data_IF_909598543526
#
_entry.id   IF_909598543526
#
_cell.length_a   1.000
_cell.length_b   1.000
_cell.length_c   1.000
_cell.angle_alpha   90.00
_cell.angle_beta   90.00
_cell.angle_gamma   90.00
#
_symmetry.space_group_name_H-M   'P 1'
#
loop_
_entity.id
_entity.type
_entity.pdbx_description
1 polymer ?
#
# COMPACT_ATOMS: atom_id res chain seq x y z
N UNK A 1 -41.59 -2.01 -37.17
CA UNK A 1 -41.96 -1.19 -35.81
C UNK A 1 -42.03 -0.02 -35.89
N UNK A 2 -43.32 0.34 -35.08
CA UNK A 2 -44.21 1.51 -35.79
C UNK A 2 -43.00 2.59 -34.53
N UNK A 3 -42.02 3.82 -35.17
CA UNK A 3 -41.78 4.78 -34.37
C UNK A 3 -43.05 6.15 -34.49
N UNK A 4 -42.86 6.31 -33.32
CA UNK A 4 -43.82 7.66 -33.04
C UNK A 4 -42.97 8.96 -33.16
N UNK A 5 -43.04 9.34 -33.95
CA UNK A 5 -42.26 10.95 -34.19
C UNK A 5 -42.84 12.41 -33.21
N UNK A 6 -43.73 11.53 -32.41
CA UNK A 6 -43.59 12.80 -30.74
C UNK A 6 -43.42 11.71 -29.22
N UNK A 7 -43.53 12.17 -28.75
CA UNK A 7 -43.65 11.24 -27.17
C UNK A 7 -45.24 11.00 -27.46
N UNK A 8 -44.94 9.46 -27.01
CA UNK A 8 -46.27 8.80 -27.59
C UNK A 8 -46.29 7.22 -26.01
N UNK A 9 -47.41 6.81 -25.52
CA UNK A 9 -47.35 5.62 -25.10
C UNK A 9 -47.46 5.06 -25.93
N UNK A 10 -46.57 3.47 -25.76
CA UNK A 10 -46.85 2.36 -26.74
C UNK A 10 -46.89 1.11 -26.19
N UNK A 11 -48.29 1.00 -26.45
CA UNK A 11 -48.87 -0.36 -25.03
C UNK A 11 -47.91 -1.85 -25.82
N UNK A 12 -47.15 -2.32 -24.87
CA UNK A 12 -46.78 -3.83 -25.22
C UNK A 12 -47.17 -4.51 -24.37
N UNK A 13 -47.93 -6.00 -24.61
CA UNK A 13 -48.17 -7.13 -24.48
C UNK A 13 -46.52 -7.85 -24.19
N UNK A 14 -46.50 -7.81 -23.00
CA UNK A 14 -45.17 -9.04 -23.27
C UNK A 14 -45.99 -10.39 -22.18
N UNK A 15 -45.84 -11.29 -23.06
CA UNK A 15 -46.03 -12.59 -22.33
C UNK A 15 -45.03 -13.33 -20.98
N UNK A 16 -45.25 -13.37 -19.98
CA UNK A 16 -44.69 -13.59 -18.92
C UNK A 16 -44.46 -15.56 -18.98
N UNK A 17 -45.02 -16.07 -19.16
CA UNK A 17 -45.18 -17.50 -19.47
C UNK A 17 -45.27 -18.71 -20.51
N UNK A 18 -44.48 -17.80 -21.76
CA UNK A 18 -44.12 -18.46 -22.83
C UNK A 18 -42.78 -19.81 -22.95
N UNK A 19 -41.89 -18.73 -21.53
CA UNK A 19 -40.47 -18.76 -21.19
C UNK A 19 -40.25 -18.53 -19.58
N UNK A 20 -39.96 -19.55 -18.77
CA UNK A 20 -39.07 -19.59 -17.49
C UNK A 20 -37.79 -18.80 -18.03
N UNK A 21 -37.20 -17.81 -17.94
CA UNK A 21 -35.62 -17.64 -18.21
C UNK A 21 -35.18 -17.81 -17.08
N UNK A 22 -33.97 -18.34 -17.28
CA UNK A 22 -33.59 -18.79 -16.09
C UNK A 22 -32.45 -17.57 -15.51
N UNK A 23 -33.27 -16.76 -15.25
CA UNK A 23 -32.90 -15.30 -14.57
C UNK A 23 -33.16 -15.68 -13.40
N UNK A 24 -32.04 -15.79 -12.38
CA UNK A 24 -32.02 -16.04 -11.15
C UNK A 24 -33.33 -15.42 -10.24
N UNK A 25 -34.30 -15.90 -10.33
CA UNK A 25 -35.44 -14.96 -9.66
C UNK A 25 -35.27 -15.16 -8.15
N UNK A 26 -34.32 -16.04 -7.24
CA UNK A 26 -33.59 -15.50 -5.56
C UNK A 26 -32.55 -14.67 -5.90
N UNK A 27 -33.07 -13.53 -5.90
CA UNK A 27 -31.79 -12.67 -5.38
C UNK A 27 -31.58 -12.87 -3.79
N UNK A 28 -30.40 -13.55 -3.35
CA UNK A 28 -30.50 -13.33 -1.54
C UNK A 28 -30.10 -12.13 -1.24
N UNK A 29 -30.26 -12.15 0.18
CA UNK A 29 -29.56 -10.96 0.56
C UNK A 29 -28.55 -11.91 1.94
N UNK A 30 -27.38 -11.23 1.98
CA UNK A 30 -26.57 -12.15 3.16
C UNK A 30 -25.54 -10.53 4.12
N UNK A 31 -25.87 -10.75 5.32
CA UNK A 31 -24.92 -9.90 6.44
C UNK A 31 -24.28 -10.72 7.38
N UNK A 32 -22.71 -10.46 7.13
CA UNK A 32 -22.26 -10.96 8.07
C UNK A 32 -20.67 -11.03 8.06
N UNK A 33 -19.80 -11.48 8.86
CA UNK A 33 -18.61 -10.92 8.55
C UNK A 33 -17.53 -11.60 8.14
N UNK A 34 -16.87 -11.37 7.74
CA UNK A 34 -16.31 -11.30 6.38
C UNK A 34 -14.43 -10.50 6.68
N UNK A 35 -12.98 -11.07 5.95
CA UNK A 35 -12.13 -10.50 6.36
C UNK A 35 -11.58 -9.99 5.50
N UNK A 36 -12.69 -9.18 4.13
CA UNK A 36 -11.91 -8.33 3.43
C UNK A 36 -13.04 -7.66 2.66
N UNK A 37 -12.99 -7.02 2.00
CA UNK A 37 -14.12 -6.23 1.24
C UNK A 37 -14.65 -4.96 2.06
N UNK A 38 -15.78 -4.22 1.29
CA UNK A 38 -16.35 -2.55 1.87
C UNK A 38 -17.17 -3.16 2.67
N UNK A 39 -16.97 -2.20 4.56
CA UNK A 39 -18.59 -2.62 5.25
C UNK A 39 -19.62 -1.45 5.06
N UNK A 40 -20.56 -1.66 5.88
CA UNK A 40 -21.73 -1.58 5.35
C UNK A 40 -22.27 -1.13 4.13
N UNK A 41 -21.73 -1.54 3.20
CA UNK A 41 -21.90 -1.44 1.52
C UNK A 41 -22.09 -2.76 0.78
N UNK A 42 -23.47 -2.86 -0.03
CA UNK A 42 -24.08 -3.92 -0.72
C UNK A 42 -23.05 -4.25 -1.82
N UNK A 43 -22.71 -5.36 -1.62
CA UNK A 43 -22.00 -6.06 -3.25
C UNK A 43 -22.87 -7.08 -3.55
N UNK A 44 -23.07 -7.56 -5.10
CA UNK A 44 -24.06 -8.34 -5.33
C UNK A 44 -22.90 -9.49 -6.10
N UNK A 45 -22.97 -10.66 -5.81
CA UNK A 45 -22.29 -11.80 -5.99
C UNK A 45 -22.75 -12.73 -6.73
N UNK A 46 -22.07 -13.37 -7.51
CA UNK A 46 -22.95 -14.13 -8.63
C UNK A 46 -22.65 -15.78 -9.21
N UNK A 47 -21.05 -15.45 -8.16
CA UNK A 47 -20.50 -17.12 -7.78
C UNK A 47 -19.43 -16.76 -6.92
N UNK A 48 -18.78 -18.18 -6.39
CA UNK A 48 -18.30 -18.23 -5.26
C UNK A 48 -16.85 -17.51 -5.40
N UNK A 49 -16.35 -18.00 -6.82
CA UNK A 49 -14.89 -17.18 -7.09
C UNK A 49 -15.49 -15.88 -6.94
N UNK A 50 -16.21 -15.03 -7.17
CA UNK A 50 -16.53 -13.59 -7.18
C UNK A 50 -17.00 -13.59 -5.79
N UNK A 51 -17.10 -14.17 -4.98
CA UNK A 51 -16.89 -13.77 -3.00
C UNK A 51 -15.89 -13.92 -2.48
N UNK A 52 -15.15 -14.80 -3.46
CA UNK A 52 -13.45 -14.85 -2.93
C UNK A 52 -12.28 -13.65 -3.15
N UNK A 53 -13.00 -13.52 -4.66
CA UNK A 53 -12.45 -12.20 -4.86
C UNK A 53 -12.48 -10.92 -4.00
N UNK A 54 -13.79 -10.78 -3.40
CA UNK A 54 -14.18 -9.61 -3.04
C UNK A 54 -14.23 -9.43 -1.47
N UNK A 55 -14.55 -11.05 -0.99
CA UNK A 55 -14.37 -10.98 0.27
C UNK A 55 -12.93 -11.55 1.00
N UNK A 56 -12.37 -12.72 0.11
CA UNK A 56 -11.25 -13.83 0.25
C UNK A 56 -11.46 -14.68 1.00
N UNK A 57 -10.86 -15.54 1.18
CA UNK A 57 -10.90 -16.48 1.77
C UNK A 57 -10.98 -17.12 3.20
N UNK A 58 -11.97 -17.66 3.96
CA UNK A 58 -12.23 -17.39 5.67
C UNK A 58 -10.91 -18.24 5.85
N UNK A 59 -11.61 -17.21 7.53
CA UNK A 59 -10.52 -17.84 8.59
C UNK A 59 -11.44 -18.31 9.63
N UNK A 60 -10.48 -19.08 10.51
CA UNK A 60 -11.44 -19.03 11.79
C UNK A 60 -12.68 -18.95 12.69
N UNK A 61 -12.66 -17.41 12.38
CA UNK A 61 -13.63 -16.90 12.84
C UNK A 61 -14.94 -16.40 11.58
N UNK A 62 -14.46 -16.19 10.28
CA UNK A 62 -15.41 -15.84 9.63
C UNK A 62 -15.71 -17.10 8.42
N UNK A 63 -14.92 -18.23 8.84
CA UNK A 63 -16.12 -19.47 7.72
C UNK A 63 -17.37 -19.60 8.06
N UNK A 64 -17.89 -19.22 8.81
CA UNK A 64 -19.33 -19.49 9.07
C UNK A 64 -20.31 -18.56 8.11
N UNK A 65 -19.62 -17.18 8.23
CA UNK A 65 -20.22 -16.34 6.81
C UNK A 65 -20.12 -16.81 5.52
N UNK A 66 -18.47 -17.09 5.38
CA UNK A 66 -18.21 -17.58 3.98
C UNK A 66 -19.15 -18.97 3.27
N UNK A 67 -18.95 -20.02 3.76
CA UNK A 67 -20.08 -21.04 3.45
C UNK A 67 -21.30 -21.22 3.57
N UNK A 68 -22.24 -20.17 4.41
CA UNK A 68 -23.37 -20.27 4.40
C UNK A 68 -23.44 -19.26 3.11
N UNK A 69 -22.65 -18.23 2.07
CA UNK A 69 -22.82 -18.02 1.53
C UNK A 69 -22.74 -18.52 0.32
N UNK A 70 -21.50 -19.21 -0.09
CA UNK A 70 -21.16 -20.17 -0.69
C UNK A 70 -21.96 -20.65 -1.00
N UNK A 71 -22.82 -21.83 -0.18
CA UNK A 71 -24.08 -22.97 -0.38
C UNK A 71 -25.34 -22.46 -0.78
N UNK A 72 -25.33 -21.13 -0.79
CA UNK A 72 -26.30 -20.12 -1.72
C UNK A 72 -26.12 -20.35 -3.17
N UNK A 73 -25.13 -19.12 -3.12
CA UNK A 73 -24.51 -19.25 -4.42
C UNK A 73 -24.49 -20.26 -5.24
N UNK A 74 -23.93 -21.71 -4.82
CA UNK A 74 -24.20 -23.18 -5.79
C UNK A 74 -25.45 -23.01 -6.04
N UNK A 75 -26.54 -22.64 -6.34
CA UNK A 75 -27.81 -22.34 -6.78
C UNK A 75 -28.52 -21.49 -6.62
N UNK A 76 -28.30 -20.18 -6.21
CA UNK A 76 -29.06 -19.16 -6.23
C UNK A 76 -28.61 -18.00 -7.10
N UNK A 77 -27.00 -17.80 -7.46
CA UNK A 77 -26.08 -17.26 -8.69
C UNK A 77 -26.58 -15.86 -8.60
N UNK A 78 -27.26 -15.01 -7.82
CA UNK A 78 -27.57 -13.75 -7.43
C UNK A 78 -27.72 -13.74 -5.83
N UNK A 79 -26.28 -12.88 -5.17
CA UNK A 79 -26.00 -13.01 -3.70
C UNK A 79 -25.89 -11.71 -3.50
N UNK A 80 -26.82 -10.70 -2.83
CA UNK A 80 -26.39 -9.11 -2.17
C UNK A 80 -25.74 -9.61 -1.33
N UNK A 81 -24.36 -9.37 -0.59
CA UNK A 81 -23.57 -9.40 0.44
C UNK A 81 -22.98 -8.08 1.15
N UNK A 82 -23.24 -7.98 2.17
CA UNK A 82 -22.53 -6.80 3.09
C UNK A 82 -22.21 -7.22 4.11
N UNK A 83 -20.95 -7.07 4.56
CA UNK A 83 -20.09 -6.96 5.49
C UNK A 83 -20.03 -6.16 6.91
N UNK A 84 -20.30 -6.58 7.53
CA UNK A 84 -20.29 -5.98 9.30
C UNK A 84 -19.20 -5.63 10.05
N UNK A 85 -18.26 -4.99 10.12
CA UNK A 85 -17.44 -4.19 11.27
C UNK A 85 -17.81 -5.13 12.35
N UNK A 86 -16.26 -6.16 12.59
CA UNK A 86 -16.09 -5.76 14.24
C UNK A 86 -15.40 -4.60 14.86
N UNK A 87 -15.18 -5.06 15.87
CA UNK A 87 -14.29 -3.99 16.99
C UNK A 87 -13.27 -3.63 16.52
N UNK A 88 -12.34 -4.31 15.88
CA UNK A 88 -11.51 -4.17 15.36
C UNK A 88 -10.51 -4.57 14.28
N UNK A 89 -11.89 -4.05 13.16
CA UNK A 89 -11.67 -4.04 11.61
C UNK A 89 -11.33 -2.39 11.64
N UNK A 90 -9.60 -2.39 11.65
CA UNK A 90 -9.25 -0.99 11.69
C UNK A 90 -8.83 -1.20 9.83
N UNK A 91 -8.16 -0.25 8.89
CA UNK A 91 -7.23 -0.23 8.16
C UNK A 91 -5.89 -0.35 8.43
N UNK A 92 -4.88 -0.75 7.67
CA UNK A 92 -3.75 -0.79 7.93
C UNK A 92 -2.95 0.67 7.48
N UNK A 93 -2.50 1.28 8.43
CA UNK A 93 -1.78 2.60 8.03
C UNK A 93 -0.36 2.72 8.68
N UNK A 94 0.27 4.02 8.25
CA UNK A 94 1.71 3.68 7.88
C UNK A 94 2.25 4.08 9.80
N UNK A 95 1.08 4.88 10.09
CA UNK A 95 1.32 5.08 11.89
C UNK A 95 0.60 4.14 12.27
N UNK A 96 1.51 3.17 13.43
CA UNK A 96 1.00 2.22 14.35
C UNK A 96 -0.09 2.65 15.91
N UNK A 97 0.36 4.21 15.79
CA UNK A 97 -0.34 4.72 16.53
C UNK A 97 -1.54 5.14 16.94
N UNK A 98 -2.07 5.46 15.84
CA UNK A 98 -3.28 5.85 15.43
C UNK A 98 -4.06 4.71 14.62
N UNK A 99 -5.29 4.27 14.89
CA UNK A 99 -6.47 3.33 14.47
C UNK A 99 -7.48 4.17 13.56
N UNK A 100 -7.63 3.70 12.21
CA UNK A 100 -8.51 4.02 11.61
C UNK A 100 -9.16 3.03 11.19
N UNK A 101 -11.17 3.49 10.76
CA UNK A 101 -12.05 2.77 10.07
C UNK A 101 -12.78 3.72 9.15
N UNK A 102 -11.66 3.08 7.72
CA UNK A 102 -12.23 3.93 6.59
C UNK A 102 -13.10 2.61 5.98
N UNK A 103 -14.77 2.82 6.05
CA UNK A 103 -15.63 1.47 5.81
C UNK A 103 -15.51 0.93 4.28
N UNK A 104 -16.02 2.17 3.53
CA UNK A 104 -16.31 2.19 2.38
C UNK A 104 -15.52 3.23 1.50
N UNK A 105 -15.60 3.08 0.29
CA UNK A 105 -14.82 4.68 -0.46
C UNK A 105 -15.69 5.53 -0.37
N UNK A 106 -16.89 5.76 -0.17
CA UNK A 106 -17.88 6.48 -0.12
C UNK A 106 -17.75 7.17 1.04
N UNK A 107 -17.50 6.64 2.46
CA UNK A 107 -16.27 7.16 3.45
C UNK A 107 -15.39 7.50 3.59
N UNK A 108 -14.70 7.10 2.54
CA UNK A 108 -12.87 8.12 2.13
C UNK A 108 -13.25 8.93 1.86
N UNK A 109 -14.08 9.34 0.49
CA UNK A 109 -14.25 10.92 0.04
C UNK A 109 -14.95 11.47 0.59
N UNK A 110 -15.90 11.15 1.96
CA UNK A 110 -16.61 12.02 2.43
C UNK A 110 -16.00 12.67 3.82
N UNK A 111 -14.49 12.09 4.19
CA UNK A 111 -13.97 12.38 5.39
C UNK A 111 -12.74 12.78 4.34
N UNK A 112 -11.86 12.58 3.59
CA UNK A 112 -10.55 12.73 3.38
C UNK A 112 -10.43 13.36 2.19
N UNK A 113 -11.18 13.43 1.09
CA UNK A 113 -11.08 14.15 -0.31
C UNK A 113 -11.77 15.55 -0.29
N UNK A 114 -11.02 16.28 -0.27
CA UNK A 114 -11.34 17.90 -0.42
C UNK A 114 -12.45 18.25 -0.97
N UNK A 115 -12.52 17.47 -2.70
CA UNK A 115 -13.29 18.42 -3.52
C UNK A 115 -14.83 17.57 -3.12
N UNK A 116 -14.62 16.54 -2.52
CA UNK A 116 -16.32 15.50 -2.19
C UNK A 116 -16.93 16.55 -0.29
N UNK A 117 -15.95 17.47 0.23
CA UNK A 117 -16.55 17.84 1.21
C UNK A 117 -15.20 17.44 2.58
N UNK A 118 -14.50 16.74 2.29
CA UNK A 118 -13.84 16.14 3.43
C UNK A 118 -12.45 17.22 3.96
N UNK A 119 -12.37 16.39 5.06
CA UNK A 119 -10.91 17.54 5.78
C UNK A 119 -9.97 17.53 4.79
N UNK A 120 -9.52 16.60 4.04
CA UNK A 120 -8.19 16.45 3.54
C UNK A 120 -7.26 15.55 3.65
N UNK A 121 -5.62 15.10 3.86
CA UNK A 121 -4.90 14.34 4.03
C UNK A 121 -4.56 14.63 6.03
N UNK A 122 -4.96 13.50 6.42
CA UNK A 122 -4.72 13.94 7.79
C UNK A 122 -3.04 13.07 8.37
N UNK A 123 -2.49 14.10 8.71
CA UNK A 123 -1.07 13.73 9.47
C UNK A 123 -1.18 12.46 10.35
N UNK A 124 -1.95 12.05 10.90
CA UNK A 124 -2.18 11.43 11.86
C UNK A 124 -2.47 9.77 11.63
N UNK A 125 -2.67 9.52 10.42
CA UNK A 125 -2.69 8.21 10.17
C UNK A 125 -1.29 7.86 8.57
N UNK A 126 -0.77 8.75 8.93
CA UNK A 126 -0.05 8.69 7.84
C UNK A 126 -0.60 8.58 6.25
N UNK A 127 0.68 8.64 5.38
CA UNK A 127 -0.07 9.03 4.01
C UNK A 127 -0.41 7.73 3.02
N UNK A 128 -0.10 6.47 3.60
CA UNK A 128 -0.70 4.99 3.05
C UNK A 128 -1.85 4.16 4.15
N UNK A 129 -2.84 4.53 3.33
CA UNK A 129 -3.69 3.27 4.39
C UNK A 129 -4.45 2.21 3.41
N UNK A 130 -4.62 0.81 3.55
CA UNK A 130 -5.32 0.29 3.04
C UNK A 130 -6.71 0.69 2.87
N UNK A 131 -6.87 -0.12 1.40
CA UNK A 131 -8.58 0.06 0.66
C UNK A 131 -9.49 -0.31 1.60
N UNK A 132 -9.42 -1.75 2.39
CA UNK A 132 -10.53 -1.63 2.92
C UNK A 132 -9.51 -2.49 4.50
N UNK A 133 -10.92 -2.05 5.83
CA UNK A 133 -9.95 -2.45 6.76
C UNK A 133 -10.01 -3.92 7.57
N UNK A 134 -8.99 -4.66 7.89
CA UNK A 134 -8.60 -5.91 8.19
C UNK A 134 -7.05 -6.21 7.85
N UNK A 135 -7.18 -7.37 8.09
CA UNK A 135 -5.56 -7.85 8.75
C UNK A 135 -4.84 -8.41 7.36
N UNK A 136 -5.55 -8.53 6.34
CA UNK A 136 -4.85 -8.39 5.16
C UNK A 136 -3.99 -6.93 4.41
N UNK A 137 -4.30 -6.00 4.92
CA UNK A 137 -3.86 -4.85 4.52
C UNK A 137 -2.56 -4.71 4.98
N UNK A 138 -2.23 -5.47 6.17
CA UNK A 138 -0.87 -5.17 6.95
C UNK A 138 0.20 -6.16 6.33
N UNK A 139 -0.03 -6.93 4.73
CA UNK A 139 0.48 -7.26 3.66
C UNK A 139 0.93 -6.30 2.83
N UNK A 140 0.81 -5.20 2.40
CA UNK A 140 1.00 -4.20 1.59
C UNK A 140 2.71 -3.56 2.76
N UNK A 141 2.80 -3.78 1.72
CA UNK A 141 4.09 -2.72 1.58
C UNK A 141 4.11 -1.99 0.67
N UNK A 142 4.83 -0.05 0.72
CA UNK A 142 4.92 0.66 -0.43
C UNK A 142 5.94 1.23 0.06
N UNK A 143 6.58 1.15 -1.07
CA UNK A 143 8.07 1.61 -1.23
C UNK A 143 8.01 3.13 -2.58
N UNK A 144 8.77 4.47 -1.93
CA UNK A 144 8.45 5.10 -3.13
C UNK A 144 9.96 5.36 -3.22
N UNK A 145 10.17 5.85 -4.48
CA UNK A 145 11.60 6.47 -4.93
C UNK A 145 11.50 8.16 -5.63
N UNK A 146 11.74 8.95 -3.97
CA UNK A 146 11.90 10.23 -4.35
C UNK A 146 12.98 10.69 -5.24
N UNK A 147 12.63 11.81 -6.55
CA UNK A 147 13.28 11.75 -7.40
C UNK A 147 14.79 12.79 -7.59
N UNK A 148 15.36 12.86 -6.44
CA UNK A 148 15.99 14.49 -6.01
C UNK A 148 17.49 14.07 -6.14
N UNK A 149 18.28 13.13 -6.22
CA UNK A 149 19.59 12.72 -6.25
C UNK A 149 19.64 11.72 -6.92
N UNK A 150 20.52 11.34 -7.88
CA UNK A 150 20.80 9.92 -8.69
C UNK A 150 22.03 8.95 -7.77
N UNK A 151 21.96 7.85 -7.92
CA UNK A 151 22.86 6.45 -7.69
C UNK A 151 24.20 6.97 -8.63
N UNK A 152 25.56 7.17 -7.68
CA UNK A 152 26.56 7.39 -8.69
C UNK A 152 27.44 7.76 -7.35
N UNK A 153 28.70 7.81 -7.60
CA UNK A 153 30.12 8.16 -7.41
C UNK A 153 30.03 9.54 -6.87
N UNK A 154 30.44 9.57 -5.65
CA UNK A 154 30.21 10.73 -4.68
C UNK A 154 31.34 11.29 -4.85
N UNK A 155 31.49 12.83 -5.14
CA UNK A 155 32.76 13.58 -5.06
C UNK A 155 34.08 13.53 -4.20
N UNK A 156 35.01 13.41 -4.06
CA UNK A 156 35.81 13.27 -3.09
C UNK A 156 36.07 12.08 -2.39
N UNK A 157 36.77 12.39 -1.19
CA UNK A 157 37.25 10.59 -0.46
C UNK A 157 36.83 10.98 0.73
N UNK A 158 36.59 9.86 1.56
CA UNK A 158 36.09 9.40 2.82
C UNK A 158 37.18 8.81 3.70
N UNK A 159 37.43 9.19 5.31
CA UNK A 159 37.31 7.80 5.96
C UNK A 159 36.56 7.98 6.91
N UNK A 160 36.20 6.82 7.50
CA UNK A 160 35.32 6.23 8.48
C UNK A 160 36.06 5.68 10.03
N UNK A 161 35.50 6.53 11.11
CA UNK A 161 36.49 6.09 12.17
C UNK A 161 34.88 5.87 13.15
N UNK A 162 34.96 4.18 13.54
CA UNK A 162 34.12 4.01 13.94
C UNK A 162 34.25 4.08 15.47
N UNK A 163 33.54 4.79 16.45
CA UNK A 163 33.32 4.75 17.67
C UNK A 163 32.01 4.30 18.59
N UNK A 164 32.40 2.32 18.60
CA UNK A 164 31.19 1.30 19.12
C UNK A 164 29.99 1.59 17.78
N UNK A 165 28.84 2.15 17.96
CA UNK A 165 27.99 1.55 17.08
C UNK A 165 27.88 2.44 15.76
N UNK A 166 28.10 3.80 16.31
CA UNK A 166 28.39 4.89 15.24
C UNK A 166 30.03 4.89 14.77
N UNK A 167 29.69 5.80 13.83
CA UNK A 167 30.76 6.32 12.58
C UNK A 167 30.86 7.65 12.21
N UNK A 168 32.23 8.49 12.81
CA UNK A 168 32.43 9.60 12.10
C UNK A 168 32.94 9.91 10.84
N UNK A 169 32.24 10.63 10.10
CA UNK A 169 32.90 10.46 8.39
C UNK A 169 33.47 11.49 8.56
N UNK A 170 34.72 11.94 7.91
CA UNK A 170 35.50 12.69 7.30
C UNK A 170 35.74 12.43 6.32
N UNK A 171 35.29 13.94 5.28
CA UNK A 171 35.38 13.79 3.84
C UNK A 171 36.40 14.76 3.23
N UNK A 172 36.89 14.32 1.96
CA UNK A 172 37.79 15.30 1.62
C UNK A 172 37.71 15.35 0.08
N UNK A 173 37.71 16.94 -0.46
CA UNK A 173 36.94 17.47 -1.78
C UNK A 173 35.51 16.81 -2.02
N UNK A 174 34.39 16.49 -0.82
CA UNK A 174 32.98 15.51 -0.88
C UNK A 174 32.11 17.27 -0.60
N UNK A 175 30.63 16.67 -1.38
CA UNK A 175 29.90 17.52 -1.14
C UNK A 175 28.47 16.98 -0.89
N UNK A 176 28.71 16.37 0.47
CA UNK A 176 27.95 15.72 1.52
C UNK A 176 26.62 16.57 1.54
N UNK A 177 26.34 17.69 1.93
CA UNK A 177 25.11 18.59 1.74
C UNK A 177 24.14 18.37 0.51
N UNK A 178 24.99 18.51 -0.46
CA UNK A 178 24.03 18.54 -1.92
C UNK A 178 23.96 17.07 -2.83
N UNK A 179 24.73 15.97 -2.23
CA UNK A 179 25.02 14.46 -2.94
C UNK A 179 24.01 13.63 -2.13
N UNK A 180 24.36 13.95 -0.84
CA UNK A 180 23.59 12.95 0.25
C UNK A 180 22.30 13.41 1.13
N UNK A 181 21.65 12.50 2.03
CA UNK A 181 20.78 12.94 2.43
C UNK A 181 20.34 11.95 3.81
N UNK A 182 20.08 12.13 4.79
CA UNK A 182 20.26 11.16 6.02
C UNK A 182 19.59 10.30 5.72
N UNK A 183 19.67 8.93 5.85
CA UNK A 183 18.85 7.74 5.93
C UNK A 183 19.50 7.07 3.95
N UNK A 184 20.01 7.70 3.71
CA UNK A 184 20.36 6.99 2.28
C UNK A 184 21.85 5.69 2.80
N UNK A 185 21.67 4.97 1.61
CA UNK A 185 23.06 4.03 2.07
C UNK A 185 23.80 3.85 0.78
N UNK A 186 25.17 4.43 1.50
CA UNK A 186 26.68 4.28 1.00
C UNK A 186 27.64 3.10 1.28
N UNK A 187 27.80 2.83 0.11
CA UNK A 187 28.91 1.58 -0.35
C UNK A 187 30.77 2.34 -0.52
N UNK A 188 31.40 1.92 0.52
CA UNK A 188 32.97 2.27 -0.18
C UNK A 188 33.67 0.88 -0.61
N UNK A 189 32.94 -0.36 -0.62
CA UNK A 189 33.43 -1.71 -1.00
C UNK A 189 32.03 -2.77 -1.73
N UNK A 190 32.05 -3.28 -2.16
CA UNK A 190 31.14 -4.69 -2.57
C UNK A 190 30.70 -5.45 -1.43
N UNK A 191 31.17 -5.24 -0.06
CA UNK A 191 30.35 -6.13 0.76
C UNK A 191 29.76 -5.43 2.12
N UNK A 192 30.25 -4.71 1.97
CA UNK A 192 30.05 -3.51 3.57
C UNK A 192 29.28 -2.50 3.06
N UNK A 193 28.05 -2.25 3.71
CA UNK A 193 27.62 -0.83 3.44
C UNK A 193 27.26 0.11 4.83
N UNK A 194 26.83 1.05 5.17
CA UNK A 194 26.79 2.26 5.99
C UNK A 194 25.78 2.94 5.63
N UNK A 195 24.82 3.14 6.25
CA UNK A 195 23.35 4.00 6.25
C UNK A 195 23.45 5.46 7.42
N UNK A 196 23.35 6.52 6.58
CA UNK A 196 23.75 7.68 6.82
C UNK A 196 22.71 8.46 7.70
N UNK A 197 23.55 8.76 9.23
CA UNK A 197 22.60 9.18 10.29
C UNK A 197 22.04 10.45 10.56
N UNK A 198 23.02 10.78 10.62
CA UNK A 198 22.89 12.63 10.14
C UNK A 198 24.39 13.31 9.36
N UNK A 199 24.04 14.32 8.79
CA UNK A 199 25.14 15.22 7.81
C UNK A 199 25.66 16.78 8.61
N UNK A 200 26.36 16.52 9.08
CA UNK A 200 27.07 17.83 9.81
C UNK A 200 27.30 19.05 8.60
N UNK A 201 28.41 18.97 7.81
CA UNK A 201 28.65 19.56 6.76
C UNK A 201 29.33 18.64 5.54
N UNK A 202 29.28 19.62 4.44
CA UNK A 202 30.07 19.08 3.35
C UNK A 202 31.32 17.74 3.53
N UNK A 203 31.93 17.60 4.23
CA UNK A 203 32.72 17.42 4.92
C UNK A 203 33.26 16.22 6.16
N UNK A 204 31.29 16.42 7.13
CA UNK A 204 31.67 15.97 8.57
C UNK A 204 29.85 15.05 8.06
N UNK A 205 30.16 13.79 8.28
CA UNK A 205 28.85 13.18 8.74
C UNK A 205 29.09 11.58 9.53
N UNK A 206 27.79 11.22 9.97
CA UNK A 206 28.17 10.00 10.80
C UNK A 206 27.01 8.92 10.16
N UNK A 207 27.48 7.87 10.30
CA UNK A 207 26.92 6.89 9.35
C UNK A 207 26.62 5.49 10.45
N UNK A 208 25.94 4.79 10.54
CA UNK A 208 25.83 2.87 10.88
C UNK A 208 26.04 1.96 9.70
N UNK A 209 27.18 1.34 10.51
CA UNK A 209 27.41 -0.27 9.29
C UNK A 209 26.91 -1.12 10.02
N UNK A 210 26.77 -2.30 9.25
CA UNK A 210 26.48 -3.52 9.47
C UNK A 210 27.68 -4.23 10.35
N UNK A 211 29.03 -3.75 9.68
CA UNK A 211 30.40 -4.30 10.49
C UNK A 211 31.40 -3.62 11.31
N UNK A 212 30.96 -2.34 11.59
CA UNK A 212 31.49 -0.90 12.27
C UNK A 212 33.26 -1.49 11.83
N UNK A 213 33.89 -1.86 10.76
CA UNK A 213 35.05 -1.55 10.90
C UNK A 213 35.40 -0.36 10.06
N UNK A 214 36.54 0.47 10.52
CA UNK A 214 37.36 1.29 10.17
C UNK A 214 37.60 1.11 8.77
N UNK A 215 37.29 2.44 8.10
CA UNK A 215 38.21 2.75 6.16
C UNK A 215 38.58 3.80 6.04
N UNK A 216 39.92 3.23 6.01
CA UNK A 216 41.29 4.37 5.63
C UNK A 216 40.57 5.71 5.03
N UNK A 217 41.68 6.33 5.04
CA UNK A 217 41.39 7.97 4.24
C UNK A 217 41.61 7.82 2.35
N UNK A 218 41.11 8.31 2.17
CA UNK A 218 41.33 8.56 0.24
C UNK A 218 40.26 7.59 -0.31
N UNK A 219 38.88 6.83 0.65
CA UNK A 219 38.59 5.66 -0.03
C UNK A 219 37.35 6.52 -0.48
N UNK A 220 36.86 6.24 -2.19
CA UNK A 220 35.76 6.83 -2.34
C UNK A 220 34.47 5.67 -2.61
N UNK A 221 33.39 6.60 -2.38
CA UNK A 221 32.33 6.03 -2.21
C UNK A 221 31.17 6.36 -3.21
N UNK A 222 30.15 5.25 -2.90
CA UNK A 222 28.98 5.59 -4.04
C UNK A 222 27.76 5.21 -3.20
N UNK A 223 26.97 6.35 -3.76
CA UNK A 223 25.46 5.86 -3.71
C UNK A 223 24.69 4.71 -4.01
N UNK A 224 23.93 4.06 -3.09
CA UNK A 224 23.19 3.24 -3.55
C UNK A 224 21.41 3.32 -3.93
N UNK A 225 20.75 2.87 -4.17
CA UNK A 225 19.30 3.10 -4.38
C UNK A 225 18.65 1.97 -3.09
N UNK A 226 18.54 2.13 -2.01
CA UNK A 226 18.06 1.26 -1.25
C UNK A 226 16.74 1.68 -0.68
N UNK A 227 15.69 -0.02 -0.60
CA UNK A 227 14.19 -0.16 -0.28
C UNK A 227 14.62 -0.88 1.50
N UNK A 228 13.85 -0.99 2.11
CA UNK A 228 13.88 -1.72 3.39
C UNK A 228 13.26 -2.86 2.79
N UNK A 229 12.37 -3.34 1.50
CA UNK A 229 12.24 -4.14 1.65
C UNK A 229 12.74 -5.12 0.12
N UNK A 230 13.40 -4.47 -0.40
CA UNK A 230 14.54 -5.20 -1.28
C UNK A 230 15.79 -5.10 -1.50
N UNK A 231 16.35 -6.13 -1.20
CA UNK A 231 17.99 -6.15 -0.96
C UNK A 231 18.73 -5.37 -2.50
N UNK A 232 19.76 -5.25 -2.34
CA UNK A 232 20.74 -4.16 -3.03
C UNK A 232 20.87 -4.82 -4.57
N UNK A 233 20.23 -3.83 -5.53
CA UNK A 233 21.01 -4.08 -7.05
C UNK A 233 22.23 -3.43 -7.16
N UNK A 234 23.64 -4.29 -7.08
CA UNK A 234 24.57 -3.73 -8.13
C UNK A 234 24.44 -3.51 -9.69
N UNK A 235 24.15 -2.24 -9.72
CA UNK A 235 24.61 -2.02 -11.08
C UNK A 235 23.21 -2.14 -12.31
N UNK A 236 21.77 -1.57 -11.60
CA UNK A 236 21.02 -1.12 -12.45
C UNK A 236 21.47 0.02 -13.37
N UNK A 237 22.00 0.28 -14.54
CA UNK A 237 22.26 1.38 -15.60
C UNK A 237 20.65 2.07 -15.88
N UNK A 238 19.49 1.81 -14.86
CA UNK A 238 18.88 2.49 -15.10
C UNK A 238 18.21 3.53 -13.91
N UNK A 239 17.84 5.04 -14.08
CA UNK A 239 17.56 5.88 -13.58
C UNK A 239 16.39 5.52 -12.58
N UNK A 240 16.48 5.71 -11.16
CA UNK A 240 15.20 6.32 -10.27
C UNK A 240 15.71 6.33 -8.89
N UNK A 241 14.94 7.41 -8.56
CA UNK A 241 15.80 8.02 -6.80
C UNK A 241 15.56 7.79 -5.59
N UNK A 242 16.04 8.39 -4.35
CA UNK A 242 15.91 7.98 -3.10
C UNK A 242 14.69 7.56 -2.37
N UNK A 243 14.92 6.37 -1.37
CA UNK A 243 13.42 5.93 -0.76
C UNK A 243 13.06 6.60 0.53
N UNK A 244 12.33 7.20 0.77
CA UNK A 244 11.49 7.24 2.53
C UNK A 244 10.39 6.06 2.11
N UNK A 245 10.32 5.24 3.65
CA UNK A 245 9.49 4.29 4.10
C UNK A 245 8.69 4.31 5.37
N UNK A 246 6.98 4.21 4.97
CA UNK A 246 6.39 3.97 5.87
C UNK A 246 6.03 2.06 6.22
N UNK A 247 5.54 1.42 7.14
CA UNK A 247 5.46 0.29 6.91
C UNK A 247 3.67 0.15 7.50
N UNK A 248 2.31 -0.02 6.45
CA UNK A 248 1.21 0.43 6.70
C UNK A 248 0.78 -0.90 7.68
#
# INVERSE_FOLDING_TARGET
MAFTVSPGVVTREIDLTTIVPESGTTAGAFAGAFRWGPIDKIVSVSSEDLLVENFQKPDSSTYLSFFSAANFLAYGQNLNVVRVANTSAYNATTDSANAVLIKSDESYYNTYYTEFGGSGASNDYGEFAAKYAGQLGNSMKVSLCGADIPSGLLTGTIAIAFAATEGTVTGTGTAFTSELQVNDVVYTNSSSYSIVTAIATDTAMTVYSSANTDIASGTAVTRAYSSQYSEKEEGSTGIAPGCIMGTV
#
